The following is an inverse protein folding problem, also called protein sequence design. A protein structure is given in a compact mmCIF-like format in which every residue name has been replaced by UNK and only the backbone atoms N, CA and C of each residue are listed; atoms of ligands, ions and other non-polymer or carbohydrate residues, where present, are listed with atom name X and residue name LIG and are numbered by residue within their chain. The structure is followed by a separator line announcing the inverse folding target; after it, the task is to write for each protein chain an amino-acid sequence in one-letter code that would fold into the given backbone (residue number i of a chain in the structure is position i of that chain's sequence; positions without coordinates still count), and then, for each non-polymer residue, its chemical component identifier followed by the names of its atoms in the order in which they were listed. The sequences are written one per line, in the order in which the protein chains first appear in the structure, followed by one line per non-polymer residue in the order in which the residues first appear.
data_IF_241717964311
#
_entry.id   IF_241717964311
#
_cell.length_a   1.000
_cell.length_b   1.000
_cell.length_c   1.000
_cell.angle_alpha   90.00
_cell.angle_beta   90.00
_cell.angle_gamma   90.00
#
_symmetry.space_group_name_H-M   'P 1'
#
loop_
_entity.id
_entity.type
_entity.pdbx_description
1 polymer ?
#
# COMPACT_ATOMS: atom_id res chain seq x y z
N UNK A 1 -20.00 2.44 32.84
CA UNK A 1 -18.73 2.09 32.81
C UNK A 1 -18.29 1.39 31.90
N UNK A 2 -18.78 -0.08 31.99
CA UNK A 2 -18.67 -1.32 30.70
C UNK A 2 -18.87 -0.45 29.69
N UNK A 3 -20.32 -0.33 29.47
CA UNK A 3 -21.35 0.29 28.43
C UNK A 3 -20.73 1.52 27.83
N UNK A 4 -19.71 2.30 28.30
CA UNK A 4 -19.61 3.95 28.44
C UNK A 4 -18.22 3.35 27.42
N UNK A 5 -17.06 2.26 27.95
CA UNK A 5 -15.81 2.25 27.52
C UNK A 5 -16.11 1.57 25.85
N UNK A 6 -17.05 0.61 26.28
CA UNK A 6 -17.48 -0.29 24.50
C UNK A 6 -18.42 0.77 23.73
N UNK A 7 -18.89 1.69 24.14
CA UNK A 7 -19.95 2.44 23.36
C UNK A 7 -18.70 3.70 22.60
N UNK A 8 -17.45 4.24 23.75
CA UNK A 8 -16.91 5.13 22.90
C UNK A 8 -15.63 4.60 22.30
N UNK A 9 -15.75 2.75 22.31
CA UNK A 9 -14.69 2.28 21.57
C UNK A 9 -15.34 2.17 20.29
N UNK A 10 -16.85 1.99 19.82
CA UNK A 10 -17.38 1.88 18.70
C UNK A 10 -17.65 3.75 18.21
N UNK A 11 -17.54 4.53 18.57
CA UNK A 11 -17.72 5.62 18.59
C UNK A 11 -16.33 6.17 17.78
N UNK A 12 -15.48 5.71 18.62
CA UNK A 12 -14.00 6.53 17.76
C UNK A 12 -13.82 5.55 16.68
N UNK A 13 -14.06 4.56 16.44
CA UNK A 13 -13.69 3.34 15.01
C UNK A 13 -14.91 3.94 14.06
N UNK A 14 -15.96 4.78 14.45
CA UNK A 14 -16.81 4.76 13.05
C UNK A 14 -16.50 5.89 13.19
N UNK A 15 -15.45 6.92 13.49
CA UNK A 15 -15.56 8.03 13.19
C UNK A 15 -14.04 8.29 12.92
N UNK A 16 -13.06 7.40 13.02
CA UNK A 16 -12.16 7.18 12.35
C UNK A 16 -12.46 7.05 10.88
N UNK A 17 -12.92 5.91 10.26
CA UNK A 17 -13.35 5.59 9.10
C UNK A 17 -14.81 6.83 8.35
N UNK A 18 -15.16 7.31 8.79
CA UNK A 18 -15.92 8.24 8.82
C UNK A 18 -14.94 9.64 8.79
N UNK A 19 -13.59 9.78 9.17
CA UNK A 19 -12.87 10.60 8.63
C UNK A 19 -13.01 11.97 9.41
N UNK A 20 -13.78 11.65 10.06
CA UNK A 20 -13.69 12.75 11.58
C UNK A 20 -12.71 12.68 12.32
N UNK A 21 -11.36 13.66 12.05
CA UNK A 21 -10.39 13.84 12.66
C UNK A 21 -10.22 14.18 13.82
N UNK A 22 -10.90 15.56 14.23
CA UNK A 22 -11.18 15.97 15.33
C UNK A 22 -11.59 15.24 16.64
N UNK A 23 -13.01 14.38 16.03
CA UNK A 23 -13.18 13.73 17.33
C UNK A 23 -12.32 12.54 17.77
N UNK A 24 -12.06 11.65 16.59
CA UNK A 24 -11.00 10.82 17.14
C UNK A 24 -9.59 11.67 18.25
N UNK A 25 -9.24 12.56 17.66
CA UNK A 25 -8.19 13.41 18.31
C UNK A 25 -8.20 13.44 19.61
N UNK A 26 -9.49 14.17 19.87
CA UNK A 26 -9.98 14.77 21.16
C UNK A 26 -9.99 13.09 22.48
N UNK A 27 -10.13 11.94 21.55
CA UNK A 27 -10.01 10.90 22.67
C UNK A 27 -9.41 10.33 23.10
N UNK A 28 -7.93 11.03 22.38
CA UNK A 28 -6.08 10.67 22.88
C UNK A 28 -5.84 11.16 23.73
N UNK A 29 -4.89 10.57 24.79
CA UNK A 29 -4.45 11.18 25.68
C UNK A 29 -2.86 11.43 24.56
N UNK A 30 -2.06 12.57 25.43
CA UNK A 30 -0.72 12.96 24.62
C UNK A 30 0.48 11.93 24.66
N UNK A 31 0.47 11.08 25.13
CA UNK A 31 1.52 9.84 25.46
C UNK A 31 0.36 8.54 24.44
N UNK A 32 -0.20 8.91 23.56
CA UNK A 32 -1.10 7.51 22.61
C UNK A 32 0.45 6.70 21.85
N UNK A 33 -0.17 5.82 22.30
CA UNK A 33 0.88 4.61 20.98
C UNK A 33 0.04 3.85 20.24
N UNK A 34 0.03 4.09 19.25
CA UNK A 34 -0.97 3.42 17.99
C UNK A 34 -0.12 2.45 17.18
N UNK A 35 -0.71 1.72 17.23
CA UNK A 35 0.35 0.34 16.33
C UNK A 35 -0.92 -0.34 15.53
N UNK A 36 -0.85 0.23 14.12
CA UNK A 36 -1.65 -0.32 13.46
C UNK A 36 -0.93 -1.20 11.94
N UNK A 37 -2.17 -1.66 11.38
CA UNK A 37 -1.95 -2.89 10.15
C UNK A 37 -0.30 -2.71 9.29
N UNK A 38 -0.13 -1.44 9.35
CA UNK A 38 0.87 -1.27 8.21
C UNK A 38 2.36 -0.65 9.07
N UNK A 39 3.23 -0.74 8.19
CA UNK A 39 4.68 -0.62 8.67
C UNK A 39 4.67 0.85 9.14
N UNK A 40 4.55 1.96 8.69
CA UNK A 40 3.74 3.25 8.84
C UNK A 40 3.31 3.45 10.61
N UNK A 41 2.73 2.54 10.72
CA UNK A 41 1.63 2.74 11.93
C UNK A 41 2.21 2.15 13.11
N UNK A 42 3.61 2.72 13.63
CA UNK A 42 4.41 2.25 14.72
C UNK A 42 4.96 3.69 15.47
N UNK A 43 3.59 4.13 16.33
CA UNK A 43 3.64 6.03 16.58
C UNK A 43 3.20 5.92 17.90
N UNK A 44 4.20 6.69 18.55
CA UNK A 44 4.19 7.27 19.66
C UNK A 44 4.37 8.99 19.93
N UNK A 45 2.65 9.28 20.47
CA UNK A 45 2.53 10.73 20.99
C UNK A 45 1.65 11.07 19.81
N UNK A 46 1.05 12.14 20.72
CA UNK A 46 -0.71 12.67 19.80
C UNK A 46 -0.30 13.83 18.85
N UNK A 47 1.20 13.95 18.34
CA UNK A 47 1.32 15.20 17.17
C UNK A 47 1.65 14.29 16.01
N UNK A 48 2.39 12.97 16.19
CA UNK A 48 2.89 11.93 14.94
C UNK A 48 1.57 11.41 14.83
N UNK A 49 0.54 10.73 15.60
CA UNK A 49 -0.56 9.96 15.54
C UNK A 49 -1.89 11.39 14.35
N UNK A 50 -1.42 12.27 15.16
CA UNK A 50 -2.36 13.69 13.80
C UNK A 50 -1.98 13.76 12.60
N UNK A 51 -0.62 13.74 12.73
CA UNK A 51 -0.18 13.20 10.84
C UNK A 51 -0.21 12.31 10.45
N UNK A 52 -0.11 11.11 10.89
CA UNK A 52 -0.56 9.80 10.02
C UNK A 52 -2.08 9.78 9.59
N UNK A 53 -2.73 9.90 10.82
CA UNK A 53 -4.35 10.52 9.96
C UNK A 53 -4.76 11.25 8.98
N UNK A 54 -3.73 12.79 9.16
CA UNK A 54 -4.39 13.56 8.18
C UNK A 54 -3.59 13.27 6.70
N UNK A 55 -2.70 12.07 6.61
CA UNK A 55 -2.36 11.75 5.49
C UNK A 55 -3.64 10.39 4.93
N UNK A 56 -4.12 9.50 5.72
CA UNK A 56 -4.86 8.61 5.47
C UNK A 56 -6.43 9.47 5.14
N UNK A 57 -6.61 10.38 4.86
CA UNK A 57 -7.85 11.16 4.86
C UNK A 57 -8.64 11.04 3.22
N UNK A 58 -7.88 10.53 2.21
CA UNK A 58 -8.01 11.02 0.87
C UNK A 58 -9.19 9.49 0.40
N UNK A 59 -9.46 8.67 1.62
CA UNK A 59 -10.30 7.11 0.91
C UNK A 59 -10.87 7.09 2.48
N UNK A 60 -12.45 7.30 2.56
CA UNK A 60 -13.25 6.90 2.82
C UNK A 60 -13.57 5.46 3.33
N UNK A 61 -13.89 5.41 4.37
CA UNK A 61 -14.31 3.79 4.42
C UNK A 61 -15.64 3.74 5.60
N UNK A 62 -16.61 2.11 5.46
CA UNK A 62 -17.62 2.15 6.40
C UNK A 62 -17.52 1.16 7.10
N UNK A 63 -17.96 0.96 8.27
CA UNK A 63 -17.34 -0.18 9.00
C UNK A 63 -18.73 -1.14 9.10
N UNK A 64 -18.66 -2.33 9.20
CA UNK A 64 -20.45 -3.15 9.42
C UNK A 64 -19.55 -4.43 10.44
N UNK A 65 -20.50 -5.30 11.01
CA UNK A 65 -20.79 -6.23 11.44
C UNK A 65 -19.26 -6.00 12.95
N UNK A 66 -19.48 -5.17 13.80
CA UNK A 66 -18.53 -4.64 14.51
C UNK A 66 -18.89 -4.84 16.28
N UNK A 67 -18.03 -5.58 16.36
CA UNK A 67 -18.40 -6.15 17.93
C UNK A 67 -17.02 -5.80 18.90
N UNK A 68 -17.39 -5.52 20.54
CA UNK A 68 -16.58 -4.56 20.89
C UNK A 68 -16.89 -5.11 22.11
N UNK A 69 -15.83 -5.99 23.07
CA UNK A 69 -16.18 -6.10 24.57
C UNK A 69 -15.07 -5.79 25.39
N UNK A 70 -15.38 -4.99 26.90
CA UNK A 70 -14.55 -4.95 27.63
C UNK A 70 -13.58 -6.02 28.26
N UNK A 71 -12.44 -6.20 28.24
CA UNK A 71 -11.49 -6.85 28.73
C UNK A 71 -11.09 -7.28 29.87
N UNK A 72 -10.75 -5.65 30.50
CA UNK A 72 -10.44 -5.67 32.08
C UNK A 72 -10.70 -4.41 32.34
N UNK A 73 -10.72 -3.63 33.67
CA UNK A 73 -11.00 -2.72 34.19
C UNK A 73 -10.42 -2.46 35.42
N UNK A 74 -10.10 -1.34 35.62
CA UNK A 74 -9.57 -0.78 37.45
C UNK A 74 -10.08 0.72 36.75
N UNK A 75 -9.77 0.66 38.72
CA UNK A 75 -9.98 2.14 39.08
C UNK A 75 -9.00 3.72 38.09
N UNK A 76 -8.35 2.96 37.56
CA UNK A 76 -6.90 3.74 36.66
C UNK A 76 -7.96 3.58 35.17
N UNK A 77 -8.14 2.65 34.43
CA UNK A 77 -8.66 2.39 33.28
C UNK A 77 -9.33 0.91 32.94
N UNK A 78 -9.27 0.67 31.60
CA UNK A 78 -10.13 -0.06 30.63
C UNK A 78 -8.97 -0.93 29.90
N UNK A 79 -9.09 -1.96 29.72
CA UNK A 79 -9.00 -2.19 28.05
C UNK A 79 -10.47 -2.69 26.98
N UNK A 80 -10.35 -2.11 26.05
CA UNK A 80 -11.63 -2.96 25.35
C UNK A 80 -10.82 -3.63 23.67
N UNK A 81 -11.61 -4.66 23.62
CA UNK A 81 -11.07 -5.47 22.25
C UNK A 81 -12.25 -5.43 21.65
N UNK A 82 -11.89 -5.83 20.19
CA UNK A 82 -13.17 -6.21 18.96
C UNK A 82 -12.90 -6.41 18.14
N UNK A 83 -13.78 -6.82 16.75
CA UNK A 83 -13.67 -7.16 16.18
C UNK A 83 -14.56 -6.31 14.82
N UNK A 84 -14.37 -6.20 13.37
CA UNK A 84 -15.02 -5.36 12.75
C UNK A 84 -14.79 -5.60 11.57
N UNK A 85 -16.31 -5.53 10.38
CA UNK A 85 -15.56 -5.66 8.87
C UNK A 85 -15.49 -3.83 8.80
N UNK A 86 -14.17 -3.47 7.57
CA UNK A 86 -14.06 -2.67 6.66
C UNK A 86 -14.39 -3.29 5.47
N UNK A 87 -14.88 -1.78 5.08
CA UNK A 87 -15.29 -1.67 3.80
C UNK A 87 -15.09 -0.25 3.07
N UNK A 88 -14.94 -0.35 1.61
CA UNK A 88 -15.36 0.72 0.49
C UNK A 88 -15.71 0.18 -0.92
N UNK A 89 -16.79 1.41 -1.65
CA UNK A 89 -17.50 0.79 -2.85
C UNK A 89 -17.00 1.28 -3.88
N UNK A 90 -15.09 1.51 -3.96
CA UNK A 90 -14.76 1.66 -5.36
C UNK A 90 -14.27 3.37 -5.43
N UNK A 91 -14.39 3.73 -4.44
CA UNK A 91 -13.76 5.20 -4.22
C UNK A 91 -11.80 5.40 -4.54
N UNK A 92 -11.85 6.44 -5.70
CA UNK A 92 -10.51 6.22 -6.21
C UNK A 92 -9.99 4.70 -7.03
N UNK A 93 -11.20 4.18 -7.83
CA UNK A 93 -10.81 2.72 -8.29
C UNK A 93 -10.07 1.74 -7.11
N UNK A 94 -10.57 1.65 -6.11
CA UNK A 94 -9.60 1.08 -4.91
C UNK A 94 -11.07 1.05 -3.79
N UNK A 95 -10.94 -0.83 -4.11
CA UNK A 95 -11.96 -1.59 -3.52
C UNK A 95 -11.04 -2.45 -1.98
N UNK A 96 -11.99 -2.06 -1.09
CA UNK A 96 -11.40 -3.14 -0.21
C UNK A 96 -12.58 -3.60 0.78
N UNK A 97 -12.32 -4.91 1.16
CA UNK A 97 -12.84 -5.64 2.35
C UNK A 97 -11.98 -6.34 3.17
N UNK A 98 -11.76 -5.89 4.20
CA UNK A 98 -11.15 -6.24 5.09
C UNK A 98 -12.24 -6.40 6.90
N UNK A 99 -11.22 -7.80 7.26
CA UNK A 99 -11.98 -8.11 8.74
C UNK A 99 -10.62 -7.76 9.53
N UNK A 100 -11.24 -6.76 10.66
CA UNK A 100 -9.71 -5.72 11.33
C UNK A 100 -9.90 -6.40 12.81
N UNK A 101 -9.08 -6.56 13.80
CA UNK A 101 -9.28 -6.52 15.56
C UNK A 101 -8.49 -5.48 15.94
N UNK A 102 -8.85 -4.77 16.93
CA UNK A 102 -8.57 -3.76 17.49
C UNK A 102 -8.29 -4.18 19.02
N UNK A 103 -7.19 -3.52 20.16
CA UNK A 103 -7.17 -3.79 21.35
C UNK A 103 -7.12 -1.67 21.61
N UNK A 104 -7.91 -1.05 22.67
CA UNK A 104 -7.91 0.41 22.95
C UNK A 104 -7.81 -0.25 24.47
N UNK A 105 -6.57 0.29 24.97
CA UNK A 105 -6.64 0.59 26.48
C UNK A 105 -6.45 2.06 26.56
N UNK A 106 -7.55 2.50 27.58
CA UNK A 106 -7.99 4.09 28.15
C UNK A 106 -7.40 4.01 29.82
N UNK A 107 -6.79 5.26 29.84
CA UNK A 107 -6.56 5.64 31.24
C UNK A 107 -7.81 6.66 31.73
N UNK A 108 -7.78 6.50 33.05
CA UNK A 108 -9.12 7.62 33.43
C UNK A 108 -8.57 8.43 33.73
N UNK A 109 -8.66 9.82 33.19
CA UNK A 109 -8.26 11.24 33.42
C UNK A 109 -9.23 11.95 33.64
N UNK A 110 -9.38 12.62 35.06
CA UNK A 110 -10.18 14.37 35.03
C UNK A 110 -11.86 13.76 34.85
N UNK A 111 -11.79 12.29 35.42
CA UNK A 111 -12.77 11.74 35.15
C UNK A 111 -13.84 10.82 33.36
N UNK A 112 -12.81 11.47 32.65
CA UNK A 112 -12.46 11.19 31.45
C UNK A 112 -11.98 9.83 30.73
N UNK A 113 -12.69 8.80 29.81
CA UNK A 113 -11.52 7.89 29.31
C UNK A 113 -10.83 8.73 28.40
N UNK A 114 -9.33 8.50 27.93
CA UNK A 114 -8.46 8.97 27.35
C UNK A 114 -7.97 7.18 26.63
N UNK A 115 -7.56 7.34 25.45
CA UNK A 115 -7.18 6.05 25.02
C UNK A 115 -5.68 6.53 24.86
N UNK A 116 -4.65 5.16 25.90
CA UNK A 116 -3.03 5.42 25.94
C UNK A 116 -2.62 3.95 24.98
N UNK A 117 -3.09 3.52 24.23
CA UNK A 117 -2.84 2.22 23.64
C UNK A 117 -3.69 2.17 22.39
N UNK A 118 -3.73 1.87 21.34
CA UNK A 118 -4.27 1.59 20.05
C UNK A 118 -3.53 0.39 19.34
N UNK A 119 -4.40 -0.67 19.08
CA UNK A 119 -3.57 -1.82 18.35
C UNK A 119 -4.29 -2.37 17.47
N UNK A 120 -4.38 -1.97 16.29
CA UNK A 120 -5.23 -2.57 15.14
C UNK A 120 -4.07 -3.96 14.23
N UNK A 121 -4.98 -4.39 14.26
CA UNK A 121 -4.37 -5.54 13.57
C UNK A 121 -5.87 -6.32 12.17
N UNK A 122 -5.02 -6.59 10.99
CA UNK A 122 -5.30 -7.66 9.86
C UNK A 122 -5.30 -8.90 10.62
N UNK A 123 -6.59 -9.83 9.81
CA UNK A 123 -6.35 -11.29 9.60
C UNK A 123 -6.11 -11.62 8.80
N UNK A 124 -5.15 -12.80 8.45
CA UNK A 124 -4.31 -12.97 7.75
C UNK A 124 -5.28 -14.07 6.88
N UNK A 125 -6.81 -14.00 6.82
CA UNK A 125 -7.67 -14.28 5.91
C UNK A 125 -7.67 -13.27 4.82
N UNK A 126 -6.77 -11.79 4.94
CA UNK A 126 -7.64 -10.49 4.37
C UNK A 126 -6.16 -10.59 3.26
N UNK A 127 -5.46 -11.33 3.31
CA UNK A 127 -4.33 -11.79 2.54
C UNK A 127 -4.00 -12.93 1.50
N UNK A 128 -5.91 -13.45 1.56
CA UNK A 128 -6.00 -14.84 0.92
C UNK A 128 -7.32 -14.13 -0.21
N UNK A 129 -6.91 -13.40 -1.45
CA UNK A 129 -7.40 -13.30 -2.60
C UNK A 129 -7.05 -14.67 -3.48
N UNK A 130 -8.06 -15.77 -2.71
CA UNK A 130 -8.47 -17.18 -3.24
C UNK A 130 -8.13 -17.87 -2.68
N UNK A 131 -9.33 -18.59 -2.23
CA UNK A 131 -9.95 -20.43 -1.95
C UNK A 131 -9.55 -20.29 -0.23
N UNK A 132 -10.56 -20.09 0.16
CA UNK A 132 -10.63 -20.48 1.89
C UNK A 132 -10.43 -21.41 2.39
N UNK A 133 -9.39 -22.63 1.91
CA UNK A 133 -9.58 -24.16 2.69
C UNK A 133 -8.41 -24.51 3.66
N UNK A 134 -7.36 -23.46 3.96
CA UNK A 134 -6.34 -23.84 4.56
C UNK A 134 -5.86 -22.98 5.51
N UNK A 135 -6.50 -23.19 6.75
CA UNK A 135 -5.76 -22.42 7.96
C UNK A 135 -6.26 -23.13 9.10
N UNK A 136 -5.65 -23.99 9.78
CA UNK A 136 -5.37 -24.22 11.07
C UNK A 136 -4.22 -25.11 11.74
N UNK A 137 -3.56 -23.92 12.23
CA UNK A 137 -2.79 -24.13 13.93
C UNK A 137 -2.30 -25.54 13.75
N UNK A 138 -1.24 -26.05 13.07
CA UNK A 138 0.03 -26.68 13.86
C UNK A 138 1.10 -27.20 12.40
N UNK A 139 1.18 -25.85 11.50
CA UNK A 139 1.99 -26.42 10.42
C UNK A 139 2.84 -25.04 10.20
N UNK A 140 3.61 -24.28 10.77
CA UNK A 140 4.15 -22.75 10.94
C UNK A 140 5.37 -22.83 10.19
N UNK A 141 6.10 -23.72 9.85
CA UNK A 141 7.49 -23.80 8.83
C UNK A 141 7.02 -24.38 7.62
N UNK A 142 6.07 -25.38 7.40
CA UNK A 142 6.16 -26.29 6.07
C UNK A 142 5.22 -24.82 5.61
N UNK A 143 4.21 -24.39 6.05
CA UNK A 143 3.04 -23.25 5.32
C UNK A 143 3.48 -22.00 5.85
N UNK A 144 5.11 -21.56 5.91
CA UNK A 144 5.83 -20.44 5.77
C UNK A 144 6.61 -20.79 4.42
N UNK A 145 7.43 -21.89 4.64
CA UNK A 145 7.68 -22.41 3.11
C UNK A 145 6.66 -22.54 1.88
N UNK A 146 5.67 -22.77 2.07
CA UNK A 146 4.87 -22.95 1.46
C UNK A 146 4.31 -21.46 0.60
N UNK A 147 4.23 -20.63 1.84
CA UNK A 147 3.58 -19.17 1.40
C UNK A 147 4.71 -18.46 0.85
N UNK A 148 5.95 -18.62 0.70
CA UNK A 148 7.00 -17.90 0.74
C UNK A 148 7.20 -18.35 -0.88
N UNK A 149 6.77 -19.93 -0.81
CA UNK A 149 6.62 -20.82 -2.65
C UNK A 149 5.56 -20.06 -3.62
N UNK A 150 4.55 -19.45 -2.95
CA UNK A 150 3.17 -19.31 -3.59
C UNK A 150 3.43 -17.90 -3.75
N UNK A 151 4.27 -16.88 -3.13
CA UNK A 151 4.70 -15.87 -3.08
C UNK A 151 6.17 -15.53 -3.92
N UNK A 152 6.97 -16.37 -4.20
CA UNK A 152 7.77 -16.68 -5.22
C UNK A 152 7.43 -17.42 -6.69
N UNK A 153 5.97 -17.96 -7.05
CA UNK A 153 5.28 -17.81 -7.78
C UNK A 153 4.41 -17.05 -8.55
N UNK A 154 3.50 -16.40 -7.30
CA UNK A 154 3.04 -15.22 -7.85
C UNK A 154 3.78 -13.65 -8.00
N UNK A 155 4.97 -13.26 -7.27
CA UNK A 155 5.63 -12.27 -7.45
C UNK A 155 6.53 -12.47 -8.58
N UNK A 156 6.54 -13.71 -9.15
CA UNK A 156 7.81 -14.31 -9.98
C UNK A 156 8.83 -14.88 -9.39
N UNK A 157 9.42 -15.90 -9.59
CA UNK A 157 11.38 -15.30 -9.60
C UNK A 157 11.33 -13.84 -9.78
N UNK A 158 12.08 -13.10 -9.24
CA UNK A 158 12.75 -12.18 -9.61
C UNK A 158 13.23 -12.14 -10.93
N UNK A 159 12.71 -11.15 -11.60
CA UNK A 159 12.76 -11.48 -13.45
C UNK A 159 13.83 -10.22 -13.45
N UNK A 160 14.91 -11.10 -12.49
CA UNK A 160 16.23 -10.07 -12.46
C UNK A 160 17.10 -9.67 -14.03
N UNK A 161 16.89 -8.72 -14.24
CA UNK A 161 17.70 -8.31 -15.87
C UNK A 161 19.29 -7.99 -15.35
N UNK A 162 20.28 -8.88 -16.12
CA UNK A 162 21.79 -8.32 -16.04
C UNK A 162 22.01 -7.08 -16.97
N UNK A 163 22.08 -6.08 -16.48
CA UNK A 163 22.55 -4.47 -17.20
C UNK A 163 24.05 -4.64 -17.40
N UNK A 164 25.06 -4.20 -18.33
CA UNK A 164 26.08 -4.27 -17.95
C UNK A 164 26.23 -2.54 -17.31
N UNK A 165 26.97 -2.14 -16.55
CA UNK A 165 27.45 -0.67 -16.28
C UNK A 165 28.31 -0.20 -16.69
N UNK A 166 28.40 1.29 -16.67
CA UNK A 166 29.88 1.64 -17.23
C UNK A 166 30.63 1.62 -16.71
N UNK A 167 31.53 1.59 -15.89
CA UNK A 167 32.89 0.56 -15.32
C UNK A 167 33.37 -1.06 -15.50
N UNK A 168 32.50 -1.56 -16.12
CA UNK A 168 32.38 -2.99 -16.23
C UNK A 168 31.36 -3.24 -14.98
N UNK A 169 31.05 -2.91 -14.14
CA UNK A 169 30.09 -3.61 -12.87
C UNK A 169 28.82 -4.26 -13.82
N UNK A 170 28.38 -5.35 -13.58
CA UNK A 170 26.94 -5.78 -13.56
C UNK A 170 25.91 -5.58 -12.89
N UNK A 171 24.89 -5.08 -13.04
CA UNK A 171 23.31 -4.82 -12.47
C UNK A 171 22.47 -5.61 -12.75
N UNK A 172 21.92 -6.56 -11.71
CA UNK A 172 21.25 -7.44 -11.79
C UNK A 172 20.02 -6.73 -11.01
N UNK A 173 18.64 -6.01 -12.12
CA UNK A 173 17.86 -5.35 -11.64
C UNK A 173 16.90 -5.99 -12.09
N UNK A 174 15.51 -6.04 -10.43
CA UNK A 174 14.39 -6.52 -10.81
C UNK A 174 13.77 -5.61 -11.26
N UNK A 175 13.29 -6.17 -12.75
CA UNK A 175 12.42 -5.50 -13.70
C UNK A 175 11.30 -4.46 -13.54
N UNK A 176 10.28 -5.52 -11.99
CA UNK A 176 9.51 -4.56 -11.46
C UNK A 176 10.01 -3.29 -10.56
N UNK A 177 10.96 -3.38 -10.16
CA UNK A 177 11.40 -1.85 -9.79
C UNK A 177 11.63 -1.02 -10.50
N UNK A 178 11.69 -1.18 -12.03
CA UNK A 178 12.27 -0.26 -12.85
C UNK A 178 11.20 0.24 -13.10
N UNK A 179 10.86 1.79 -12.84
CA UNK A 179 9.81 2.77 -13.34
C UNK A 179 9.58 2.90 -15.11
N UNK A 180 10.81 3.75 -15.62
CA UNK A 180 10.97 3.93 -17.15
C UNK A 180 12.77 4.04 -17.22
N UNK A 181 12.71 4.10 -18.72
CA UNK A 181 14.67 4.10 -18.96
C UNK A 181 14.31 5.10 -19.85
N UNK A 182 15.61 5.88 -19.88
CA UNK A 182 15.47 7.26 -20.51
C UNK A 182 16.70 6.76 -21.31
N UNK A 183 16.61 6.83 -22.67
CA UNK A 183 17.99 7.15 -23.52
C UNK A 183 19.03 8.14 -23.30
N UNK A 184 20.33 7.89 -23.46
CA UNK A 184 21.96 8.35 -23.36
C UNK A 184 22.26 8.23 -24.63
N UNK A 185 23.46 8.89 -25.41
CA UNK A 185 24.58 8.68 -26.15
C UNK A 185 25.17 7.11 -25.94
N UNK A 186 24.07 6.19 -26.49
CA UNK A 186 24.70 5.00 -27.07
C UNK A 186 24.82 4.40 -25.27
N UNK A 187 24.13 4.99 -24.40
CA UNK A 187 23.33 4.75 -22.78
C UNK A 187 22.23 4.82 -22.62
N UNK A 188 22.02 4.07 -21.37
CA UNK A 188 20.66 4.14 -21.16
C UNK A 188 20.56 4.57 -19.82
N UNK A 189 19.57 4.93 -19.16
CA UNK A 189 19.23 5.16 -17.53
C UNK A 189 18.35 4.93 -16.88
N UNK A 190 18.44 3.68 -16.30
CA UNK A 190 17.99 3.14 -15.68
C UNK A 190 16.88 3.61 -14.71
N UNK A 191 15.54 4.37 -14.66
CA UNK A 191 14.77 5.01 -13.04
C UNK A 191 14.20 3.81 -12.58
N UNK A 192 14.55 3.15 -11.55
CA UNK A 192 13.98 2.25 -10.61
C UNK A 192 13.39 3.22 -9.58
N UNK A 193 12.65 2.53 -8.82
CA UNK A 193 11.88 2.91 -7.53
C UNK A 193 13.11 3.34 -6.23
N UNK A 194 13.79 2.54 -6.29
CA UNK A 194 14.86 3.31 -4.91
C UNK A 194 15.89 3.85 -5.47
N UNK A 195 16.07 4.12 -6.82
CA UNK A 195 17.64 4.74 -7.59
C UNK A 195 17.31 4.37 -8.56
N UNK A 196 18.69 5.49 -9.25
CA UNK A 196 18.69 5.49 -11.04
C UNK A 196 19.93 5.11 -11.13
N UNK A 197 20.08 4.29 -12.42
CA UNK A 197 21.75 4.01 -12.52
C UNK A 197 21.52 4.00 -14.06
N UNK A 198 23.04 4.27 -14.71
CA UNK A 198 23.69 4.49 -15.86
C UNK A 198 24.15 2.97 -16.40
N UNK A 199 23.55 2.45 -17.72
CA UNK A 199 24.17 1.34 -18.18
C UNK A 199 24.47 1.74 -19.41
N UNK A 200 25.39 0.81 -19.85
CA UNK A 200 26.23 1.15 -21.25
C UNK A 200 25.33 0.51 -22.62
N UNK A 201 24.24 0.04 -21.97
CA UNK A 201 23.01 -0.99 -23.44
C UNK A 201 22.53 0.05 -23.72
N UNK A 202 22.09 0.23 -25.24
CA UNK A 202 21.24 1.57 -26.12
C UNK A 202 20.08 1.22 -25.81
N UNK A 203 19.19 2.29 -25.44
CA UNK A 203 17.77 1.54 -25.53
C UNK A 203 16.80 0.61 -26.29
N UNK A 204 17.16 0.99 -27.72
CA UNK A 204 16.97 0.10 -28.48
C UNK A 204 17.39 -1.39 -28.15
N UNK A 205 18.25 -1.60 -27.78
CA UNK A 205 18.79 -2.98 -27.38
C UNK A 205 18.03 -3.13 -25.83
N UNK A 206 17.68 -3.03 -25.12
CA UNK A 206 16.73 -2.89 -23.92
C UNK A 206 15.31 -3.35 -24.55
N UNK A 207 14.61 -2.26 -25.59
CA UNK A 207 13.12 -2.89 -25.74
C UNK A 207 13.33 -4.13 -26.42
N UNK A 208 14.09 -4.74 -27.03
CA UNK A 208 13.66 -5.99 -27.36
C UNK A 208 14.02 -7.26 -26.59
N UNK A 209 14.62 -7.28 -25.33
CA UNK A 209 14.22 -7.72 -24.11
C UNK A 209 13.38 -7.79 -22.95
N UNK A 210 12.53 -6.75 -22.70
CA UNK A 210 11.81 -6.05 -21.78
C UNK A 210 10.43 -6.86 -22.17
N UNK A 211 10.04 -7.39 -21.46
CA UNK A 211 8.33 -7.87 -21.45
C UNK A 211 7.28 -6.77 -21.96
N UNK A 212 6.30 -7.33 -22.19
CA UNK A 212 5.15 -6.17 -22.99
C UNK A 212 4.72 -4.89 -21.73
N UNK A 213 4.84 -5.17 -20.57
CA UNK A 213 4.46 -4.21 -19.17
C UNK A 213 5.42 -2.68 -19.81
N UNK A 214 6.77 -3.17 -20.33
CA UNK A 214 7.53 -2.16 -21.14
C UNK A 214 7.24 -1.58 -22.30
N UNK A 215 6.68 -0.52 -22.40
CA UNK A 215 6.53 0.12 -24.11
C UNK A 215 7.16 1.71 -24.41
N UNK A 216 7.56 1.34 -25.49
CA UNK A 216 8.31 2.73 -25.95
C UNK A 216 7.81 4.26 -26.49
N UNK A 217 7.28 5.24 -26.00
CA UNK A 217 6.67 5.96 -25.80
C UNK A 217 7.04 7.15 -26.92
N UNK A 218 8.54 7.42 -27.03
CA UNK A 218 9.20 7.96 -27.05
C UNK A 218 10.94 8.31 -28.14
N UNK A 219 10.99 8.44 -28.69
CA UNK A 219 13.14 8.22 -29.31
C UNK A 219 14.03 7.75 -27.68
N UNK A 220 13.54 8.76 -27.24
CA UNK A 220 13.63 8.73 -25.61
C UNK A 220 13.78 8.02 -24.55
N UNK A 221 12.51 7.17 -24.43
CA UNK A 221 11.63 7.16 -23.34
C UNK A 221 11.16 5.47 -23.76
N UNK A 222 11.73 4.66 -22.69
CA UNK A 222 10.65 3.12 -22.55
C UNK A 222 10.01 3.48 -20.91
N UNK A 223 8.86 3.51 -20.87
CA UNK A 223 7.76 2.96 -19.68
C UNK A 223 7.89 2.11 -18.88
N UNK A 224 7.40 1.48 -17.67
CA UNK A 224 6.55 0.45 -17.54
C UNK A 224 5.85 1.12 -17.37
N UNK A 225 4.45 0.00 -17.42
CA UNK A 225 2.83 0.55 -17.42
C UNK A 225 2.29 0.33 -16.10
N UNK A 226 2.60 -0.40 -15.31
CA UNK A 226 2.73 -1.11 -14.11
C UNK A 226 2.79 0.72 -13.22
N UNK A 227 3.57 1.68 -13.61
CA UNK A 227 3.86 2.97 -12.85
C UNK A 227 3.05 3.78 -13.59
N UNK A 228 2.27 3.88 -14.62
CA UNK A 228 1.57 4.88 -15.29
C UNK A 228 0.48 5.51 -13.79
N UNK A 229 0.69 6.69 -13.50
CA UNK A 229 -0.32 7.58 -13.00
C UNK A 229 -1.57 7.96 -13.45
N UNK A 230 -1.14 9.02 -14.51
CA UNK A 230 -2.36 9.34 -15.31
C UNK A 230 -1.75 9.51 -16.87
N UNK A 231 -2.48 9.58 -17.71
CA UNK A 231 -2.31 10.46 -19.17
C UNK A 231 -2.76 11.80 -19.37
N UNK A 232 -1.92 12.59 -20.21
CA UNK A 232 -2.63 13.60 -20.33
C UNK A 232 -2.09 14.52 -21.95
N UNK A 233 -2.67 14.76 -22.61
CA UNK A 233 -2.61 15.57 -23.89
C UNK A 233 -1.07 15.33 -24.21
N UNK A 234 -0.21 14.53 -25.10
CA UNK A 234 1.18 14.51 -25.71
C UNK A 234 1.84 14.27 -23.87
N UNK A 235 1.28 13.79 -22.86
CA UNK A 235 2.27 13.43 -21.61
C UNK A 235 1.92 12.66 -20.72
N UNK A 236 2.92 11.23 -20.16
CA UNK A 236 2.45 10.51 -19.33
C UNK A 236 3.00 10.65 -18.10
N UNK A 237 2.48 11.14 -16.94
CA UNK A 237 2.48 10.80 -15.43
C UNK A 237 3.13 9.83 -14.77
N UNK A 238 3.99 9.45 -14.52
CA UNK A 238 4.72 8.71 -13.88
C UNK A 238 4.07 8.50 -12.28
N UNK A 239 4.87 7.42 -11.57
CA UNK A 239 4.32 7.44 -10.21
C UNK A 239 5.26 7.97 -9.36
N UNK A 240 6.54 7.96 -9.47
CA UNK A 240 7.49 8.91 -9.12
C UNK A 240 7.27 10.14 -9.13
N UNK A 241 6.35 10.82 -9.71
CA UNK A 241 6.12 12.29 -10.23
C UNK A 241 7.28 13.14 -11.26
N UNK A 242 7.63 12.20 -12.50
CA UNK A 242 8.15 12.28 -13.64
C UNK A 242 6.93 12.52 -14.52
N UNK A 243 7.23 13.37 -15.18
CA UNK A 243 6.19 13.82 -16.57
C UNK A 243 7.58 13.44 -17.82
N UNK A 244 6.54 12.67 -18.78
CA UNK A 244 7.08 12.57 -19.64
C UNK A 244 6.50 12.08 -21.00
N UNK A 245 7.58 13.35 -21.80
CA UNK A 245 7.04 13.42 -22.99
C UNK A 245 6.15 12.42 -24.26
N UNK A 246 5.42 12.56 -25.01
CA UNK A 246 5.29 11.40 -26.44
C UNK A 246 4.68 12.44 -27.27
N UNK A 247 5.67 12.00 -28.84
CA UNK A 247 5.28 12.31 -29.66
C UNK A 247 4.04 12.28 -30.36
N UNK A 248 3.48 13.47 -30.90
CA UNK A 248 1.92 14.16 -31.72
C UNK A 248 1.79 12.48 -32.08
N UNK A 249 2.33 12.28 -33.29
CA UNK A 249 2.15 10.78 -33.93
C UNK A 249 1.76 9.26 -33.62
N UNK A 250 2.40 10.26 -32.16
CA UNK A 250 2.56 8.42 -31.30
C UNK A 250 1.80 8.20 -30.15
N UNK A 251 0.85 9.32 -30.08
CA UNK A 251 0.13 9.58 -28.40
C UNK A 251 -1.15 8.54 -28.90
N UNK A 252 -1.71 8.49 -29.96
CA UNK A 252 -2.97 7.87 -30.22
C UNK A 252 -2.88 6.47 -30.00
N UNK A 253 -1.61 5.57 -30.79
CA UNK A 253 -1.06 4.66 -30.75
C UNK A 253 -0.75 4.49 -28.94
N UNK A 254 0.20 4.95 -28.04
CA UNK A 254 0.49 4.98 -27.02
C UNK A 254 -0.75 4.96 -25.68
N UNK A 255 -1.57 6.06 -26.26
CA UNK A 255 -2.74 6.12 -25.04
C UNK A 255 -3.44 4.36 -25.13
N UNK A 256 -3.53 3.68 -26.66
CA UNK A 256 -4.46 2.77 -26.64
C UNK A 256 -3.55 1.70 -26.30
N UNK A 257 -1.98 1.57 -26.31
CA UNK A 257 -1.56 0.22 -25.37
C UNK A 257 -1.83 0.66 -24.56
N UNK A 258 -1.67 1.55 -23.62
CA UNK A 258 -1.83 2.32 -22.04
C UNK A 258 -3.11 1.22 -21.56
N UNK A 259 -4.21 1.17 -22.30
CA UNK A 259 -6.10 1.57 -22.07
C UNK A 259 -5.96 -0.41 -21.90
N UNK A 260 -5.47 -0.92 -23.16
CA UNK A 260 -5.20 -2.58 -23.76
C UNK A 260 -4.83 -3.15 -22.33
N UNK A 261 -3.67 -2.39 -21.90
CA UNK A 261 -2.58 -3.20 -20.37
C UNK A 261 -3.34 -2.92 -19.87
N UNK A 262 -4.46 -2.15 -19.29
CA UNK A 262 -4.58 -1.94 -18.10
C UNK A 262 -6.31 -2.83 -17.64
N UNK A 263 -7.21 -2.64 -19.06
CA UNK A 263 -8.14 -3.68 -19.07
C UNK A 263 -7.97 -5.08 -19.39
N UNK A 264 -6.84 -5.35 -20.11
CA UNK A 264 -6.18 -7.02 -20.01
C UNK A 264 -5.94 -7.58 -18.53
N UNK A 265 -5.09 -6.38 -17.44
CA UNK A 265 -4.72 -6.99 -16.02
C UNK A 265 -5.62 -5.95 -15.26
N UNK A 266 -6.38 -5.44 -15.23
CA UNK A 266 -7.41 -5.18 -14.49
C UNK A 266 -8.26 -6.59 -14.51
N UNK A 267 -7.88 -7.36 -13.00
CA UNK A 267 -9.26 -8.34 -12.72
C UNK A 267 -8.16 -9.67 -13.40
N UNK A 268 -7.12 -10.34 -12.15
CA UNK A 268 -6.36 -10.97 -12.19
C UNK A 268 -6.11 -11.36 -10.58
#
# INVERSE_FOLDING_TARGET
MKQDAVELTRMIMRKHYERDLDFVIEQMAEDIMWIGPLKSQFINGLDNFKEILEIEQGIPFQVKDDVYELVGESEEGCVVSGKYTVYNEGVQNYIMLAEQRCTFVYRRQEGRLLAIHIHVSNTADNLLIGDEKYFPFKAGRENYEYMQKLIQEKIGKEKKVCFKGLNKEEYFVDINQIIYIEAGHRKSRLQCADKAMNIRVPIGEIETELPEQFIRIHRSYIINLDYVLNVQYREINMYDGSTLPVPEKRYPQVLKSIQDYHENHSYR
#
